data_IF_797880107579
#
_entry.id   IF_797880107579
#
_cell.length_a   1.000
_cell.length_b   1.000
_cell.length_c   1.000
_cell.angle_alpha   90.00
_cell.angle_beta   90.00
_cell.angle_gamma   90.00
#
_symmetry.space_group_name_H-M   'P 1'
#
loop_
_entity.id
_entity.type
_entity.pdbx_description
1 polymer ?
#
# COMPACT_ATOMS: atom_id res chain seq x y z
N UNK A 1 18.86 7.48 -11.38
CA UNK A 1 17.73 6.45 -10.92
C UNK A 1 16.87 7.19 -10.77
N UNK A 2 15.54 6.51 -11.30
CA UNK A 2 14.13 7.02 -11.21
C UNK A 2 13.88 6.31 -10.64
N UNK A 3 13.05 6.75 -9.19
CA UNK A 3 12.02 5.73 -8.45
C UNK A 3 10.78 6.35 -8.48
N UNK A 4 9.47 4.99 -8.97
CA UNK A 4 8.10 5.79 -8.72
C UNK A 4 7.53 4.98 -7.08
N UNK A 5 7.35 6.28 -6.83
CA UNK A 5 7.08 6.34 -5.13
C UNK A 5 5.44 6.06 -5.03
N UNK A 6 4.73 5.85 -5.87
CA UNK A 6 3.16 6.03 -5.87
C UNK A 6 2.90 4.97 -6.55
N UNK A 7 3.16 3.69 -6.30
CA UNK A 7 2.45 2.57 -7.61
C UNK A 7 1.73 1.62 -6.70
N UNK A 8 0.64 1.13 -6.78
CA UNK A 8 -0.34 -0.43 -6.97
C UNK A 8 -0.25 -1.25 -7.80
N UNK A 9 -0.31 -2.28 -7.04
CA UNK A 9 -0.55 -3.76 -7.00
C UNK A 9 -1.44 -4.92 -6.45
N UNK A 10 -1.33 -6.28 -6.64
CA UNK A 10 -2.00 -6.93 -6.21
C UNK A 10 -1.83 -7.76 -6.19
N UNK A 11 -2.50 -8.92 -5.45
CA UNK A 11 -2.40 -10.60 -5.79
C UNK A 11 -2.86 -10.89 -6.72
N UNK A 12 -2.43 -11.71 -7.46
CA UNK A 12 -2.65 -11.99 -9.05
C UNK A 12 -4.13 -12.83 -8.82
N UNK A 13 -4.64 -13.63 -8.06
CA UNK A 13 -5.76 -13.66 -7.36
C UNK A 13 -7.26 -13.13 -7.41
N UNK A 14 -6.82 -11.62 -7.38
CA UNK A 14 -7.53 -10.45 -6.76
C UNK A 14 -7.50 -9.71 -7.94
N UNK A 15 -5.74 -9.23 -8.70
CA UNK A 15 -5.89 -8.16 -9.42
C UNK A 15 -6.63 -7.84 -10.37
N UNK A 16 -7.35 -8.89 -11.56
CA UNK A 16 -8.36 -8.40 -11.80
C UNK A 16 -10.30 -8.18 -12.10
N UNK A 17 -10.28 -8.69 -10.34
CA UNK A 17 -10.98 -7.66 -10.04
C UNK A 17 -11.20 -6.42 -8.84
N UNK A 18 -9.89 -6.13 -8.46
CA UNK A 18 -9.46 -4.52 -8.22
C UNK A 18 -9.23 -3.85 -9.02
N UNK A 19 -8.60 -4.17 -10.42
CA UNK A 19 -8.64 -3.30 -11.15
C UNK A 19 -10.24 -2.94 -12.21
N UNK A 20 -11.39 -4.07 -11.96
CA UNK A 20 -12.69 -3.41 -12.51
C UNK A 20 -13.22 -2.80 -11.38
N UNK A 21 -12.83 -2.67 -10.09
CA UNK A 21 -13.91 -2.06 -9.08
C UNK A 21 -13.04 -0.59 -8.94
N UNK A 22 -11.77 -0.28 -9.56
CA UNK A 22 -11.34 0.68 -9.46
C UNK A 22 -11.39 1.54 -10.49
N UNK A 23 -11.82 1.17 -11.70
CA UNK A 23 -12.25 1.27 -12.93
C UNK A 23 -13.52 1.86 -12.99
N UNK A 24 -14.76 1.13 -12.18
CA UNK A 24 -16.10 1.66 -12.34
C UNK A 24 -15.36 2.74 -11.56
N UNK A 25 -14.95 2.95 -10.49
CA UNK A 25 -15.21 4.16 -9.03
C UNK A 25 -14.57 5.28 -10.03
N UNK A 26 -13.75 5.10 -11.01
CA UNK A 26 -12.70 5.91 -11.83
C UNK A 26 -13.63 6.28 -13.16
N UNK A 27 -14.96 5.85 -13.79
CA UNK A 27 -15.69 6.37 -15.19
C UNK A 27 -15.83 7.82 -15.13
N UNK A 28 -15.58 8.46 -14.41
CA UNK A 28 -16.51 9.99 -14.90
C UNK A 28 -14.70 10.66 -15.24
N UNK A 29 -13.86 10.12 -14.74
CA UNK A 29 -12.36 11.39 -14.92
C UNK A 29 -11.95 10.33 -16.08
N UNK A 30 -12.60 9.37 -16.80
CA UNK A 30 -12.05 8.65 -18.29
C UNK A 30 -10.34 7.96 -18.56
N UNK A 31 -10.07 7.77 -16.76
CA UNK A 31 -8.93 7.04 -16.94
C UNK A 31 -8.90 5.77 -17.22
N UNK A 32 -8.22 5.07 -17.94
CA UNK A 32 -7.94 3.27 -18.21
C UNK A 32 -6.63 2.89 -17.41
N UNK A 33 -6.81 1.37 -17.01
CA UNK A 33 -5.56 1.32 -16.23
C UNK A 33 -4.30 1.32 -17.33
N UNK A 34 -3.14 1.20 -17.08
CA UNK A 34 -1.94 0.93 -17.93
C UNK A 34 -1.86 -0.42 -17.42
N UNK A 35 -1.75 -1.27 -16.52
CA UNK A 35 -1.76 -2.64 -16.38
C UNK A 35 -2.79 -3.08 -15.41
N UNK A 36 -2.88 -4.61 -15.51
CA UNK A 36 -3.38 -5.86 -15.49
C UNK A 36 -3.89 -5.57 -13.91
N UNK A 37 -2.68 -4.94 -13.25
CA UNK A 37 -3.21 -5.28 -11.53
C UNK A 37 -1.89 -5.43 -10.79
N UNK A 38 -1.29 -7.00 -11.70
CA UNK A 38 0.01 -8.02 -11.55
C UNK A 38 1.18 -7.61 -10.70
N UNK A 39 1.88 -8.00 -10.30
CA UNK A 39 3.15 -7.40 -10.02
C UNK A 39 3.85 -7.44 -11.10
N UNK A 40 4.07 -8.36 -12.08
CA UNK A 40 4.55 -8.63 -13.16
C UNK A 40 4.30 -7.95 -13.90
N UNK A 41 3.09 -7.52 -14.31
CA UNK A 41 2.88 -6.06 -15.66
C UNK A 41 3.12 -5.13 -14.99
N UNK A 42 2.88 -4.90 -13.72
CA UNK A 42 3.71 -3.33 -12.96
C UNK A 42 5.13 -3.61 -13.44
N UNK A 43 5.47 -4.09 -12.94
CA UNK A 43 7.30 -4.31 -13.34
C UNK A 43 7.45 -4.03 -15.12
N UNK A 44 6.71 -4.68 -15.84
CA UNK A 44 7.52 -5.01 -17.07
C UNK A 44 6.89 -3.14 -17.76
N UNK A 45 5.80 -2.71 -17.11
CA UNK A 45 5.28 -1.55 -17.73
C UNK A 45 6.50 -0.06 -17.02
N UNK A 46 6.75 -0.45 -16.01
CA UNK A 46 7.76 0.63 -15.52
C UNK A 46 9.04 0.21 -15.72
N UNK A 47 9.41 -1.13 -16.17
CA UNK A 47 10.91 -1.38 -16.88
C UNK A 47 11.23 -0.74 -18.11
N UNK A 48 9.87 -0.56 -18.92
CA UNK A 48 9.74 0.19 -19.98
C UNK A 48 9.87 1.43 -20.30
N UNK A 49 9.61 2.14 -19.03
CA UNK A 49 9.51 3.53 -18.81
C UNK A 49 10.55 4.19 -18.77
N UNK A 50 11.88 3.20 -18.10
CA UNK A 50 13.32 3.22 -17.63
C UNK A 50 13.37 3.31 -16.22
N UNK A 51 12.40 3.25 -15.10
CA UNK A 51 12.25 2.95 -13.45
C UNK A 51 12.96 1.91 -12.94
N UNK A 52 13.53 2.76 -12.16
CA UNK A 52 14.67 1.57 -12.18
C UNK A 52 14.68 0.99 -10.58
N UNK A 53 13.06 1.89 -9.62
CA UNK A 53 12.51 1.24 -8.68
C UNK A 53 11.00 1.91 -8.58
N UNK A 54 10.42 0.83 -7.71
CA UNK A 54 8.82 1.50 -7.49
C UNK A 54 8.43 0.92 -5.75
N UNK A 55 7.82 2.26 -5.33
CA UNK A 55 7.13 1.98 -4.29
C UNK A 55 5.56 1.38 -4.08
N UNK A 56 5.80 -0.02 -3.60
CA UNK A 56 4.05 -0.76 -3.58
C UNK A 56 3.06 0.20 -2.65
N UNK A 57 2.09 0.51 -2.77
CA UNK A 57 1.51 0.94 -1.53
C UNK A 57 -0.01 0.23 -1.32
N UNK A 58 0.02 -0.71 -0.49
CA UNK A 58 -1.10 -1.68 -0.28
C UNK A 58 -1.99 -1.01 0.66
N UNK A 59 -3.30 -1.64 0.67
CA UNK A 59 -3.76 -0.87 1.83
C UNK A 59 -5.26 -1.74 2.26
N UNK A 60 -4.63 -2.22 3.52
CA UNK A 60 -5.83 -2.82 4.42
C UNK A 60 -7.34 -1.83 4.57
N UNK A 61 -8.06 -1.82 3.43
CA UNK A 61 -9.57 -1.76 4.01
C UNK A 61 -10.70 -1.91 5.23
N UNK A 62 -9.77 -2.77 5.96
CA UNK A 62 -10.47 -3.91 6.85
C UNK A 62 -9.49 -4.37 8.00
N UNK A 63 -10.08 -4.32 9.13
CA UNK A 63 -9.20 -4.48 10.15
C UNK A 63 -8.41 -5.98 10.04
N UNK A 64 -9.14 -6.60 9.43
CA UNK A 64 -8.75 -8.15 9.24
C UNK A 64 -8.11 -8.53 8.09
N UNK A 65 -7.64 -7.55 7.03
CA UNK A 65 -6.80 -7.78 6.17
C UNK A 65 -5.36 -7.49 6.39
N UNK A 66 -4.69 -6.71 7.22
CA UNK A 66 -3.72 -6.04 7.68
C UNK A 66 -2.93 -7.04 7.76
N UNK A 67 -2.48 -7.74 8.48
CA UNK A 67 -1.66 -9.40 8.15
C UNK A 67 -1.40 -10.07 7.02
N UNK A 68 -2.66 -9.76 6.30
CA UNK A 68 -2.48 -10.69 5.24
C UNK A 68 -1.99 -10.05 3.70
N UNK A 69 -2.19 -8.46 3.41
CA UNK A 69 -1.75 -7.78 2.98
C UNK A 69 -0.04 -7.40 3.45
N UNK A 70 0.34 -7.39 4.19
CA UNK A 70 1.77 -7.10 4.85
C UNK A 70 2.84 -8.27 4.71
N UNK A 71 1.92 -9.59 4.91
CA UNK A 71 2.26 -10.90 4.10
C UNK A 71 3.21 -10.58 2.70
N UNK A 72 1.96 -10.52 1.75
CA UNK A 72 1.80 -10.24 0.39
C UNK A 72 2.71 -9.43 -0.13
N UNK A 73 3.13 -8.00 0.98
CA UNK A 73 3.76 -7.24 0.72
C UNK A 73 5.36 -7.19 1.00
N UNK A 74 5.68 -8.66 1.98
CA UNK A 74 6.99 -8.89 2.12
C UNK A 74 7.45 -9.63 0.54
N UNK A 75 6.47 -11.06 0.59
CA UNK A 75 6.50 -11.80 -0.30
C UNK A 75 7.54 -11.22 -1.69
N UNK A 76 6.28 -10.00 -2.61
CA UNK A 76 6.85 -9.47 -3.50
C UNK A 76 7.89 -8.00 -3.33
N UNK A 77 8.82 -7.87 -2.24
CA UNK A 77 9.88 -7.15 -1.91
C UNK A 77 10.74 -7.79 -2.63
N UNK A 78 11.59 -6.88 -3.39
CA UNK A 78 12.79 -7.21 -4.25
C UNK A 78 13.83 -6.07 -4.25
N UNK A 79 14.98 -6.07 -5.06
CA UNK A 79 15.76 -4.98 -5.38
C UNK A 79 15.13 -4.16 -6.33
N UNK A 80 13.96 -4.10 -6.77
CA UNK A 80 13.27 -3.17 -8.06
C UNK A 80 11.90 -2.94 -6.88
N UNK A 81 10.89 -3.71 -6.15
CA UNK A 81 10.12 -3.53 -5.65
C UNK A 81 10.46 -2.60 -4.19
N UNK A 82 9.84 -1.95 -3.76
CA UNK A 82 9.98 -1.44 -1.78
C UNK A 82 8.75 -1.05 -1.61
N UNK A 83 7.78 -2.19 -0.84
CA UNK A 83 6.31 -2.44 -0.79
C UNK A 83 6.41 -1.62 0.70
N UNK A 84 5.66 -0.58 0.83
CA UNK A 84 5.08 -0.52 2.31
C UNK A 84 3.92 -1.56 2.76
N UNK A 85 3.93 -1.55 4.18
CA UNK A 85 3.13 -2.43 5.01
C UNK A 85 1.73 -1.42 5.10
N UNK A 86 0.53 -2.18 5.12
CA UNK A 86 -0.79 -1.35 5.63
C UNK A 86 -1.21 -1.65 6.98
N UNK A 87 -1.45 -0.65 7.54
CA UNK A 87 -2.42 -1.14 8.90
C UNK A 87 -3.87 -0.54 8.59
N UNK A 88 -5.02 -1.42 9.33
CA UNK A 88 -6.10 -0.27 9.83
C UNK A 88 -6.39 0.12 10.61
N UNK A 89 -6.94 1.62 10.47
CA UNK A 89 -6.86 2.74 12.43
C UNK A 89 -7.51 1.58 13.33
N UNK A 90 -8.69 1.11 12.87
CA UNK A 90 -9.64 0.11 13.91
C UNK A 90 -9.27 -0.64 14.38
N UNK A 91 -8.14 -1.29 13.74
CA UNK A 91 -7.71 -2.82 14.32
C UNK A 91 -7.08 -3.05 15.76
N UNK A 92 -7.88 -4.01 16.71
CA UNK A 92 -7.35 -3.64 18.27
C UNK A 92 -5.92 -4.29 17.96
N UNK A 93 -5.05 -4.51 17.12
CA UNK A 93 -3.71 -5.18 17.28
C UNK A 93 -2.87 -3.92 16.17
N UNK A 94 -3.26 -3.13 15.75
CA UNK A 94 -2.70 -2.16 14.99
C UNK A 94 -1.14 -1.98 15.64
N UNK A 95 -0.71 -1.90 17.06
CA UNK A 95 0.29 -1.91 17.28
C UNK A 95 1.27 -2.80 16.78
N UNK A 96 0.88 -3.92 17.66
CA UNK A 96 2.12 -5.16 17.13
C UNK A 96 1.84 -5.18 15.62
N UNK A 97 0.95 -4.95 14.94
CA UNK A 97 1.47 -5.17 13.41
C UNK A 97 2.09 -3.96 12.72
N UNK A 98 2.48 -2.83 13.52
CA UNK A 98 3.47 -1.73 12.99
C UNK A 98 4.51 -2.58 13.26
N UNK A 99 4.89 -2.85 14.58
CA UNK A 99 5.87 -3.58 15.15
C UNK A 99 6.33 -4.63 14.28
N UNK A 100 5.62 -5.96 13.02
CA UNK A 100 6.03 -6.76 12.79
C UNK A 100 5.79 -6.27 11.42
N UNK A 101 5.72 -4.86 10.65
CA UNK A 101 5.78 -4.55 9.29
C UNK A 101 7.52 -3.81 9.29
N UNK A 102 7.63 -3.35 10.43
CA UNK A 102 8.86 -2.80 10.54
C UNK A 102 9.82 -4.56 11.03
N UNK A 103 9.68 -5.52 11.07
CA UNK A 103 10.29 -6.71 11.47
C UNK A 103 10.51 -7.93 10.01
N UNK A 104 9.31 -7.57 8.90
CA UNK A 104 9.21 -8.04 7.65
C UNK A 104 10.30 -6.83 7.16
N UNK A 105 10.85 -5.95 6.99
CA UNK A 105 11.88 -4.78 6.24
C UNK A 105 11.09 -4.25 5.53
N UNK A 106 9.63 -4.22 5.73
CA UNK A 106 8.66 -3.07 4.58
C UNK A 106 9.10 -1.67 5.28
N UNK A 107 9.17 -0.65 4.09
CA UNK A 107 9.51 0.34 3.96
C UNK A 107 8.94 1.52 4.77
N UNK A 108 7.57 1.50 4.82
CA UNK A 108 7.04 2.55 5.68
C UNK A 108 5.60 2.15 5.40
N UNK A 109 4.41 2.79 5.70
CA UNK A 109 2.96 2.35 6.32
C UNK A 109 2.26 3.67 5.05
N UNK A 110 1.05 2.78 4.64
CA UNK A 110 0.43 3.47 3.88
C UNK A 110 -1.36 3.34 4.30
N UNK A 111 -1.57 4.66 4.12
CA UNK A 111 -2.99 4.88 4.38
C UNK A 111 -4.28 5.51 3.29
N UNK A 112 -5.02 5.21 3.64
CA UNK A 112 -6.47 5.34 2.91
C UNK A 112 -7.31 6.33 3.43
N UNK A 113 -7.59 7.62 3.97
CA UNK A 113 -8.59 8.23 4.85
C UNK A 113 -9.57 7.78 4.24
N UNK A 114 -10.21 7.61 2.87
CA UNK A 114 -11.51 7.97 2.33
C UNK A 114 -11.90 6.26 2.78
N UNK A 115 -11.44 5.29 1.97
CA UNK A 115 -11.39 3.62 2.15
C UNK A 115 -11.49 3.25 3.70
N UNK A 116 -10.48 3.75 4.93
CA UNK A 116 -10.57 3.36 6.12
C UNK A 116 -11.28 4.01 7.26
N UNK A 117 -12.03 5.71 6.30
CA UNK A 117 -12.82 6.36 7.09
C UNK A 117 -12.21 6.79 8.43
N UNK A 118 -11.61 7.60 8.39
CA UNK A 118 -10.68 8.50 9.03
C UNK A 118 -10.13 9.64 8.49
N UNK A 119 -10.11 10.85 9.56
CA UNK A 119 -9.67 11.85 9.10
C UNK A 119 -7.85 11.95 9.36
N UNK A 120 -6.83 12.95 8.54
CA UNK A 120 -4.99 12.59 9.24
C UNK A 120 -5.09 12.90 10.14
N UNK A 121 -6.23 14.31 10.66
CA UNK A 121 -6.48 14.71 12.39
C UNK A 121 -7.39 14.19 13.33
N UNK A 122 -7.77 13.17 13.19
CA UNK A 122 -8.22 12.65 13.74
C UNK A 122 -7.36 12.32 15.70
N UNK A 123 -7.91 12.44 16.42
CA UNK A 123 -6.95 12.44 17.93
C UNK A 123 -6.68 10.93 17.79
N UNK A 124 -7.55 9.74 18.05
CA UNK A 124 -6.83 8.23 17.29
C UNK A 124 -6.06 7.94 16.64
N UNK A 125 -6.00 8.57 15.89
CA UNK A 125 -4.56 8.31 14.75
C UNK A 125 -3.37 8.88 15.50
N UNK A 126 -3.47 10.07 16.02
CA UNK A 126 -1.95 10.27 17.26
C UNK A 126 -0.98 9.38 17.55
N UNK A 127 -1.84 8.36 18.07
CA UNK A 127 -0.87 7.24 19.06
C UNK A 127 -0.36 6.27 17.81
N UNK A 128 -0.77 6.56 16.48
CA UNK A 128 -0.39 5.47 15.54
C UNK A 128 0.66 6.05 15.09
N UNK A 129 0.26 7.85 14.73
CA UNK A 129 1.98 8.15 14.43
C UNK A 129 2.84 7.81 14.83
N UNK A 130 2.71 8.33 15.99
CA UNK A 130 4.02 8.20 17.58
C UNK A 130 4.90 7.11 16.92
N UNK A 131 3.57 5.72 17.36
CA UNK A 131 4.24 4.59 16.69
C UNK A 131 5.26 4.30 15.89
N UNK A 132 4.43 4.57 14.44
CA UNK A 132 5.44 4.19 13.68
C UNK A 132 6.75 5.87 13.48
N UNK A 133 6.86 6.89 14.16
CA UNK A 133 7.90 7.50 14.15
C UNK A 133 8.69 6.71 14.75
N UNK A 134 8.25 6.34 15.91
CA UNK A 134 9.34 5.08 17.03
C UNK A 134 9.68 4.28 16.32
N UNK A 135 9.44 3.92 15.41
CA UNK A 135 9.75 2.45 14.84
C UNK A 135 10.95 3.09 13.60
N UNK A 136 10.61 4.57 12.71
CA UNK A 136 11.49 4.76 11.64
C UNK A 136 10.47 4.59 10.61
N UNK A 137 8.93 4.05 10.74
CA UNK A 137 8.34 4.21 9.91
C UNK A 137 7.37 5.51 8.92
N UNK A 138 8.19 5.68 7.96
CA UNK A 138 7.81 6.79 7.16
C UNK A 138 6.08 6.49 7.10
N UNK A 139 5.35 7.40 6.74
CA UNK A 139 3.84 7.23 6.62
C UNK A 139 3.38 7.74 5.21
N UNK A 140 2.54 7.58 4.80
CA UNK A 140 2.39 7.86 3.17
C UNK A 140 0.57 8.09 3.05
N UNK A 141 0.18 8.93 3.05
CA UNK A 141 -1.49 9.09 2.61
C UNK A 141 -1.94 9.28 1.12
N UNK A 142 -3.12 8.92 0.69
CA UNK A 142 -3.51 8.67 -0.30
C UNK A 142 -4.48 10.56 0.02
N UNK A 143 -3.96 11.04 -1.10
CA UNK A 143 -4.81 12.81 -1.14
C UNK A 143 -5.40 12.74 -2.37
#
# INVERSE_FOLDING_TARGET
MYIDFHTHAFADKIAERAIAALTENATDCGYKPLTNGTVADLRKVLTEQGIDKAVILPIATKPTQQTIINNWAREIKDDFFCPFGSIHPMAEDWSDELERIKSLGLYGVKFHPDYQNFFVNDEFMYPIYRKCAELGLPVVFHA
#
